data_IF_618263457075
#
_entry.id   IF_618263457075
#
_cell.length_a   1.000
_cell.length_b   1.000
_cell.length_c   1.000
_cell.angle_alpha   90.00
_cell.angle_beta   90.00
_cell.angle_gamma   90.00
#
_symmetry.space_group_name_H-M   'P 1'
#
loop_
_entity.id
_entity.type
_entity.pdbx_description
1 polymer ?
#
# COMPACT_ATOMS: atom_id res chain seq x y z
N UNK A 1 -12.40 -5.16 4.63
CA UNK A 1 -12.08 -3.90 3.95
C UNK A 1 -12.31 -2.80 4.24
N UNK A 2 -11.48 -1.89 4.22
CA UNK A 2 -11.60 -0.59 5.46
C UNK A 2 -12.50 0.43 4.92
N UNK A 3 -13.58 1.43 5.37
CA UNK A 3 -14.63 1.88 4.77
C UNK A 3 -13.40 3.79 4.37
N UNK A 4 -12.45 3.21 3.95
CA UNK A 4 -12.11 4.84 3.05
C UNK A 4 -10.93 4.59 2.08
N UNK A 5 -10.73 5.55 1.41
CA UNK A 5 -9.97 5.95 0.17
C UNK A 5 -8.86 5.13 0.01
N UNK A 6 -8.48 4.80 -0.93
CA UNK A 6 -7.11 3.84 -0.76
C UNK A 6 -6.65 4.07 -2.32
N UNK A 7 -5.29 4.19 -2.58
CA UNK A 7 -4.72 4.09 -3.31
C UNK A 7 -4.19 2.95 -3.86
N UNK A 8 -5.24 1.74 -5.21
CA UNK A 8 -4.66 0.81 -5.82
C UNK A 8 -2.69 0.84 -6.09
N UNK A 9 -2.37 -0.76 -6.08
CA UNK A 9 -0.99 -0.95 -6.53
C UNK A 9 -1.10 -0.26 -7.74
N UNK A 10 -1.82 -0.34 -9.03
CA UNK A 10 -1.38 0.07 -10.38
C UNK A 10 -1.59 1.34 -10.27
N UNK A 11 -1.94 2.18 -9.27
CA UNK A 11 -2.25 3.80 -9.15
C UNK A 11 -1.09 4.30 -8.62
N UNK A 12 -0.69 3.47 -7.75
CA UNK A 12 0.55 3.78 -6.72
C UNK A 12 2.03 4.43 -7.65
N UNK A 13 2.70 5.51 -7.03
CA UNK A 13 3.34 6.59 -7.59
C UNK A 13 4.77 6.72 -6.52
N UNK A 14 6.17 7.41 -6.65
CA UNK A 14 6.33 7.78 -5.91
C UNK A 14 6.97 6.46 -4.79
N UNK A 15 7.19 7.18 -3.88
CA UNK A 15 7.59 5.93 -3.03
C UNK A 15 6.39 5.07 -2.48
N UNK A 16 5.52 5.11 -2.42
CA UNK A 16 3.97 4.29 -2.04
C UNK A 16 3.95 3.13 -3.26
N UNK A 17 4.47 3.58 -4.55
CA UNK A 17 4.70 2.50 -5.38
C UNK A 17 6.09 1.44 -4.96
N UNK A 18 7.11 1.99 -4.55
CA UNK A 18 8.57 1.08 -4.33
C UNK A 18 8.13 0.13 -3.34
N UNK A 19 7.39 0.81 -2.13
CA UNK A 19 6.85 0.29 -0.93
C UNK A 19 5.97 -0.88 -1.41
N UNK A 20 4.87 -0.71 -1.89
CA UNK A 20 4.09 -1.90 -2.41
C UNK A 20 4.45 -2.60 -3.12
N UNK A 21 5.65 -2.30 -4.14
CA UNK A 21 6.47 -3.24 -4.91
C UNK A 21 6.98 -4.40 -3.98
N UNK A 22 7.85 -3.98 -2.83
CA UNK A 22 8.52 -4.41 -2.21
C UNK A 22 7.39 -5.43 -0.77
N UNK A 23 6.42 -4.85 -0.47
CA UNK A 23 5.11 -6.03 0.00
C UNK A 23 4.22 -6.87 -0.60
N UNK A 24 4.45 -6.30 -1.95
CA UNK A 24 3.30 -7.19 -2.74
C UNK A 24 3.65 -8.88 -3.02
N UNK A 25 2.69 -9.70 -2.04
CA UNK A 25 2.37 -11.23 -2.33
C UNK A 25 2.48 -11.39 -3.80
N UNK A 26 2.70 -12.44 -4.47
CA UNK A 26 2.86 -13.28 -5.83
C UNK A 26 1.31 -13.94 -6.31
N UNK A 27 0.58 -13.83 -5.25
CA UNK A 27 -0.46 -14.94 -4.97
C UNK A 27 -1.83 -13.69 -4.85
N UNK A 28 -1.58 -12.81 -3.73
CA UNK A 28 -2.92 -11.66 -3.32
C UNK A 28 -2.81 -10.16 -3.52
N UNK A 29 -1.12 -10.11 -3.89
CA UNK A 29 -1.34 -8.45 -3.78
C UNK A 29 -0.48 -7.67 -2.81
N UNK A 30 -0.69 -6.37 -2.64
CA UNK A 30 -0.62 -5.78 -1.17
C UNK A 30 -1.57 -6.18 -0.03
N UNK A 31 -1.67 -6.36 1.01
CA UNK A 31 -2.75 -6.74 1.85
C UNK A 31 -3.55 -5.63 2.24
N UNK A 32 -4.82 -5.57 2.61
CA UNK A 32 -5.51 -4.69 2.40
C UNK A 32 -5.03 -3.91 3.74
N UNK A 33 -4.92 -4.42 4.92
CA UNK A 33 -4.40 -3.62 5.94
C UNK A 33 -3.28 -2.86 5.61
N UNK A 34 -2.15 -2.66 5.07
CA UNK A 34 -1.45 -1.93 4.36
C UNK A 34 -1.72 -1.07 3.60
N UNK A 35 -2.99 -1.35 2.64
CA UNK A 35 -3.57 -0.52 1.90
C UNK A 35 -4.19 0.48 2.38
N UNK A 36 -4.45 0.97 3.61
CA UNK A 36 -4.53 1.93 4.58
C UNK A 36 -3.86 2.95 4.35
N UNK A 37 -2.66 2.70 4.58
CA UNK A 37 -1.64 3.43 4.36
C UNK A 37 -1.40 4.87 3.53
N UNK A 38 -1.83 3.97 2.08
CA UNK A 38 -1.92 4.23 0.65
C UNK A 38 -1.74 5.96 0.75
N UNK A 39 -2.81 6.64 1.50
CA UNK A 39 -2.77 8.32 1.60
C UNK A 39 -1.83 8.97 2.50
N UNK A 40 -0.97 7.94 3.10
CA UNK A 40 0.66 8.37 3.67
C UNK A 40 1.46 7.34 4.06
N UNK A 41 2.67 7.74 2.29
CA UNK A 41 3.27 6.29 2.87
C UNK A 41 4.60 6.34 3.78
N UNK A 42 4.59 7.49 4.69
CA UNK A 42 5.24 7.51 6.22
C UNK A 42 4.71 6.70 6.85
N UNK A 43 3.80 7.03 6.79
CA UNK A 43 2.57 5.99 8.06
C UNK A 43 2.58 4.33 7.63
N UNK A 44 2.58 3.93 6.55
CA UNK A 44 3.32 2.77 5.80
C UNK A 44 4.51 2.45 6.19
N UNK A 45 5.35 2.88 6.00
CA UNK A 45 7.38 2.73 6.40
C UNK A 45 7.41 2.44 7.71
N UNK A 46 6.50 3.10 8.68
CA UNK A 46 6.34 3.43 10.66
C UNK A 46 5.83 1.88 10.39
N UNK A 47 4.90 1.44 9.89
CA UNK A 47 4.22 0.18 9.80
C UNK A 47 4.67 -1.17 9.99
N UNK A 48 5.47 -1.35 8.62
CA UNK A 48 6.27 -2.24 8.89
C UNK A 48 7.87 -2.50 9.28
#
# INVERSE_FOLDING_TARGET
>A
MAWIDTINERDADGSLKDQYAKLKDSRSGVDNILKIHSLNPESLDAHV
#
